data_IF_972035642295
#
_entry.id   IF_972035642295
#
_cell.length_a   1.000
_cell.length_b   1.000
_cell.length_c   1.000
_cell.angle_alpha   90.00
_cell.angle_beta   90.00
_cell.angle_gamma   90.00
#
_symmetry.space_group_name_H-M   'P 1'
#
loop_
_entity.id
_entity.type
_entity.pdbx_description
1 polymer ?
#
# COMPACT_ATOMS: atom_id res chain seq x y z
N UNK A 1 4.21 -13.09 -20.21
CA UNK A 1 3.38 -12.23 -19.84
C UNK A 1 3.14 -10.96 -20.75
N UNK A 2 2.01 -10.39 -20.48
CA UNK A 2 1.20 -9.67 -21.31
C UNK A 2 2.24 -8.25 -21.87
N UNK A 3 3.26 -7.67 -21.10
CA UNK A 3 4.48 -7.02 -21.41
C UNK A 3 5.70 -7.51 -20.80
N UNK A 4 6.81 -6.85 -21.82
CA UNK A 4 8.19 -7.06 -21.83
C UNK A 4 8.59 -7.50 -20.05
N UNK A 5 9.48 -8.30 -19.55
CA UNK A 5 9.76 -8.14 -18.55
C UNK A 5 10.08 -6.73 -17.63
N UNK A 6 11.42 -6.11 -18.61
CA UNK A 6 11.74 -4.76 -18.65
C UNK A 6 10.75 -3.54 -18.02
N UNK A 7 9.39 -3.74 -18.87
CA UNK A 7 8.65 -2.73 -18.16
C UNK A 7 7.96 -3.08 -17.03
N UNK A 8 7.61 -4.48 -17.26
CA UNK A 8 6.08 -5.15 -16.19
C UNK A 8 7.10 -4.88 -14.57
N UNK A 9 8.85 -5.80 -14.85
CA UNK A 9 9.46 -5.63 -13.38
C UNK A 9 10.25 -4.61 -13.06
N UNK A 10 10.45 -3.40 -14.28
CA UNK A 10 11.29 -2.43 -14.13
C UNK A 10 10.29 -0.98 -13.87
N UNK A 11 10.19 -0.74 -15.26
CA UNK A 11 9.65 0.96 -15.13
C UNK A 11 8.14 0.95 -14.45
N UNK A 12 7.11 0.05 -14.86
CA UNK A 12 5.62 0.07 -14.51
C UNK A 12 5.68 -0.61 -13.16
N UNK A 13 6.40 -1.18 -12.37
CA UNK A 13 6.68 -1.85 -10.94
C UNK A 13 6.73 -1.22 -10.23
N UNK A 14 5.95 -0.53 -9.02
CA UNK A 14 6.18 -0.15 -7.89
C UNK A 14 7.23 -0.43 -6.84
N UNK A 15 8.41 -0.41 -7.07
CA UNK A 15 9.82 -0.41 -6.71
C UNK A 15 9.49 0.25 -4.98
N UNK A 16 10.50 0.09 -4.00
CA UNK A 16 10.41 0.55 -2.90
C UNK A 16 11.21 1.56 -2.83
N UNK A 17 11.64 2.71 -2.53
CA UNK A 17 12.17 3.76 -2.69
C UNK A 17 12.91 4.81 -3.85
N UNK A 18 11.89 4.38 -4.53
CA UNK A 18 12.29 5.03 -5.88
C UNK A 18 11.07 5.77 -5.90
N UNK A 19 10.96 6.64 -7.02
CA UNK A 19 9.70 7.84 -7.50
C UNK A 19 9.46 7.11 -8.90
N UNK A 20 7.73 7.22 -9.12
CA UNK A 20 7.18 6.28 -9.87
C UNK A 20 6.26 7.11 -10.12
N UNK A 21 5.81 7.22 -11.86
CA UNK A 21 4.64 7.92 -12.59
C UNK A 21 3.49 6.70 -11.83
N UNK A 22 1.87 7.34 -11.42
CA UNK A 22 1.11 6.54 -11.14
C UNK A 22 -0.06 7.54 -11.57
N UNK A 23 -1.54 6.72 -11.48
CA UNK A 23 -2.69 7.09 -12.14
C UNK A 23 -3.30 6.89 -10.74
N UNK A 24 -3.16 7.49 -9.90
CA UNK A 24 -3.96 7.61 -8.78
C UNK A 24 -5.53 8.36 -8.38
N UNK A 25 -5.89 7.27 -7.43
CA UNK A 25 -7.36 7.27 -7.25
C UNK A 25 -7.47 8.03 -5.89
N UNK A 26 -7.94 8.98 -5.61
CA UNK A 26 -8.41 9.37 -4.04
C UNK A 26 -9.63 9.53 -3.87
N UNK A 27 -9.82 8.83 -3.15
CA UNK A 27 -11.20 8.47 -2.05
C UNK A 27 -11.58 8.72 -1.34
N UNK A 28 -12.99 9.02 -0.45
CA UNK A 28 -13.39 9.33 0.90
C UNK A 28 -14.16 8.21 0.70
N UNK A 29 -14.54 7.92 1.94
CA UNK A 29 -15.28 6.24 2.32
C UNK A 29 -15.38 6.64 3.49
N UNK A 30 -17.67 6.33 4.02
CA UNK A 30 -17.68 6.88 5.58
C UNK A 30 -17.65 5.10 5.87
N UNK A 31 -18.35 5.39 7.45
CA UNK A 31 -18.67 4.61 7.91
C UNK A 31 -18.94 3.03 7.81
N UNK A 32 -19.74 3.22 6.94
CA UNK A 32 -20.65 1.53 6.06
C UNK A 32 -19.48 1.73 4.96
N UNK A 33 -18.53 1.94 4.38
CA UNK A 33 -17.61 1.20 3.72
C UNK A 33 -18.05 1.79 2.31
N UNK A 34 -19.11 2.92 1.92
CA UNK A 34 -19.84 3.36 0.82
C UNK A 34 -18.66 4.69 0.33
N UNK A 35 -18.45 4.64 -0.66
CA UNK A 35 -17.37 5.91 -1.62
C UNK A 35 -18.07 7.28 -1.64
N UNK A 36 -18.38 7.94 -0.89
CA UNK A 36 -19.11 9.47 -0.76
C UNK A 36 -18.53 10.30 -1.99
N UNK A 37 -16.80 10.41 -2.18
CA UNK A 37 -16.13 10.92 -3.30
C UNK A 37 -15.17 10.35 -3.74
N UNK A 38 -14.99 10.65 -4.87
CA UNK A 38 -13.25 10.10 -5.67
C UNK A 38 -12.56 11.05 -6.21
N UNK A 39 -11.26 11.25 -6.71
CA UNK A 39 -10.67 12.11 -7.73
C UNK A 39 -9.62 11.03 -8.37
N UNK A 40 -9.50 11.04 -9.58
CA UNK A 40 -8.83 10.44 -10.45
C UNK A 40 -7.65 11.52 -11.21
N UNK A 41 -6.19 11.12 -11.15
CA UNK A 41 -5.04 12.28 -11.91
C UNK A 41 -3.41 11.77 -11.67
N UNK A 42 -3.03 11.78 -13.11
CA UNK A 42 -1.87 11.57 -12.64
C UNK A 42 -1.25 12.29 -11.46
N UNK A 43 0.04 11.30 -10.77
CA UNK A 43 0.58 11.70 -9.89
C UNK A 43 2.11 10.63 -9.69
N UNK A 44 2.97 11.78 -9.26
CA UNK A 44 4.13 10.74 -8.67
C UNK A 44 4.52 10.66 -7.28
N UNK A 45 4.78 9.36 -7.15
CA UNK A 45 4.27 8.77 -6.02
C UNK A 45 6.11 7.82 -5.76
N UNK A 46 6.00 7.78 -4.21
CA UNK A 46 7.26 7.21 -3.41
C UNK A 46 7.17 5.20 -2.60
N UNK A 47 6.91 4.56 -3.14
CA UNK A 47 6.64 3.34 -2.39
C UNK A 47 7.38 3.51 -0.89
N UNK A 48 7.18 3.79 -0.12
CA UNK A 48 8.12 3.84 1.02
C UNK A 48 9.03 2.10 1.94
N UNK A 49 7.81 0.88 1.25
CA UNK A 49 7.97 0.06 2.12
C UNK A 49 7.28 -1.29 0.97
N UNK A 50 7.84 -2.67 0.79
CA UNK A 50 7.98 -3.51 0.44
C UNK A 50 7.18 -4.67 1.10
N UNK A 51 5.66 -4.76 1.71
CA UNK A 51 5.25 -5.41 2.63
C UNK A 51 4.57 -6.55 2.19
N UNK A 52 4.88 -8.17 2.65
CA UNK A 52 4.50 -9.28 2.29
C UNK A 52 2.84 -9.56 2.96
N UNK A 53 1.65 -9.94 2.29
CA UNK A 53 0.29 -10.29 3.34
C UNK A 53 0.73 -11.20 4.05
N UNK A 54 1.93 -12.36 4.62
CA UNK A 54 2.40 -12.73 5.76
C UNK A 54 2.81 -12.18 7.13
N UNK A 55 3.53 -11.22 6.41
CA UNK A 55 4.26 -9.95 7.55
C UNK A 55 2.92 -9.27 7.83
N UNK A 56 2.22 -8.21 7.23
CA UNK A 56 0.89 -7.80 7.69
C UNK A 56 0.02 -8.78 8.46
N UNK A 57 -0.55 -9.61 7.79
CA UNK A 57 -1.18 -10.60 8.45
C UNK A 57 -0.79 -11.05 9.90
N UNK A 58 0.57 -11.44 10.58
CA UNK A 58 1.19 -11.94 11.87
C UNK A 58 1.42 -10.15 12.31
N UNK A 59 1.62 -9.03 11.86
CA UNK A 59 1.55 -7.83 12.36
C UNK A 59 0.26 -7.89 12.99
N UNK A 60 -1.49 -7.55 12.15
CA UNK A 60 -2.33 -7.34 12.91
C UNK A 60 -2.83 -8.29 13.59
N UNK A 61 -2.40 -9.63 13.18
CA UNK A 61 -3.50 -10.56 14.04
C UNK A 61 -2.35 -11.53 14.94
N UNK A 62 -1.55 -11.55 14.92
CA UNK A 62 -0.40 -12.55 16.06
C UNK A 62 0.14 -11.50 16.92
N UNK A 63 -0.10 -10.02 16.47
CA UNK A 63 1.03 -9.48 17.48
C UNK A 63 2.61 -9.17 17.45
N UNK A 64 3.26 -10.48 16.51
CA UNK A 64 4.37 -10.33 16.29
C UNK A 64 5.59 -9.23 16.57
N UNK A 65 5.91 -9.18 18.17
CA UNK A 65 7.15 -8.49 18.41
C UNK A 65 8.03 -7.57 17.27
N UNK A 66 8.96 -8.87 16.60
CA UNK A 66 10.37 -8.37 15.72
C UNK A 66 9.95 -7.64 14.16
N UNK A 67 8.41 -8.28 13.92
CA UNK A 67 7.83 -7.31 12.88
C UNK A 67 7.03 -6.14 13.30
N UNK A 68 6.08 -6.25 14.62
CA UNK A 68 6.23 -4.67 14.98
C UNK A 68 7.41 -3.64 15.05
N UNK A 69 8.34 -4.14 15.97
CA UNK A 69 9.44 -3.29 15.84
C UNK A 69 10.23 -3.02 14.49
N UNK A 70 9.90 -3.57 13.35
CA UNK A 70 10.76 -3.59 12.40
C UNK A 70 10.15 -2.13 11.33
N UNK A 71 8.61 -2.79 11.56
CA UNK A 71 7.66 -1.59 10.96
C UNK A 71 6.50 -0.52 11.98
N UNK A 72 7.85 -0.34 12.74
CA UNK A 72 6.73 0.24 13.98
C UNK A 72 6.27 1.65 13.21
N UNK A 73 6.93 2.40 12.31
CA UNK A 73 6.57 3.64 11.53
C UNK A 73 4.83 3.14 10.66
N UNK A 74 4.80 2.32 10.66
CA UNK A 74 3.49 1.93 9.72
C UNK A 74 2.23 0.82 10.49
N UNK A 75 2.58 1.05 11.61
CA UNK A 75 1.53 -0.10 12.79
C UNK A 75 0.18 1.19 12.62
N UNK A 76 0.11 2.36 13.15
CA UNK A 76 -1.44 2.84 13.32
C UNK A 76 -1.87 2.84 12.02
N UNK A 77 -1.35 3.07 10.57
CA UNK A 77 -1.94 3.01 9.23
C UNK A 77 -2.03 1.78 9.24
N UNK A 78 -1.66 0.85 9.25
CA UNK A 78 -2.20 -0.68 9.01
C UNK A 78 -3.20 -0.80 9.87
N UNK A 79 -3.27 -1.09 10.99
CA UNK A 79 -4.75 -0.98 11.45
C UNK A 79 -6.02 -0.12 11.69
N UNK A 80 -5.83 1.01 11.19
CA UNK A 80 -6.43 1.82 10.24
C UNK A 80 -7.06 1.43 9.18
N UNK A 81 -6.46 0.96 8.25
CA UNK A 81 -6.63 0.33 6.90
C UNK A 81 -7.21 -1.57 7.13
N UNK A 82 -7.64 -1.95 8.18
CA UNK A 82 -7.92 -2.93 8.91
C UNK A 82 -9.36 -2.61 9.18
N UNK A 83 -9.83 -1.64 9.73
CA UNK A 83 -11.36 -0.78 10.13
C UNK A 83 -11.98 -0.66 8.67
N UNK A 84 -10.93 -0.43 7.91
CA UNK A 84 -11.80 -0.12 6.25
C UNK A 84 -12.67 -1.42 5.83
N UNK A 85 -12.25 -2.58 5.97
CA UNK A 85 -12.12 -4.18 5.29
C UNK A 85 -13.77 -4.69 6.39
#
# INVERSE_FOLDING_TARGET
PMLPPRISNGICSLNAGEDRLAVTVFMEINNEGNVVRYQIGPSVIRVNERMSYTDVRRILEDNDPELCQRYADFILTLQKMQDLC
#
